data_IF_183720423856
#
_entry.id   IF_183720423856
#
_cell.length_a   1.000
_cell.length_b   1.000
_cell.length_c   1.000
_cell.angle_alpha   90.00
_cell.angle_beta   90.00
_cell.angle_gamma   90.00
#
_symmetry.space_group_name_H-M   'P 1'
#
loop_
_entity.id
_entity.type
_entity.pdbx_description
1 polymer ?
#
# COMPACT_ATOMS: atom_id res chain seq x y z
N UNK A 1 -10.62 50.18 37.65
CA UNK A 1 -11.81 49.30 38.83
C UNK A 1 -12.39 48.41 38.03
N UNK A 2 -11.56 47.44 37.54
CA UNK A 2 -12.20 45.96 37.90
C UNK A 2 -13.41 45.45 36.90
N UNK A 3 -13.31 44.43 36.08
CA UNK A 3 -12.53 43.35 35.68
C UNK A 3 -13.16 42.89 34.20
N UNK A 4 -12.50 42.55 33.43
CA UNK A 4 -11.98 40.44 33.53
C UNK A 4 -11.34 39.93 32.10
N UNK A 5 -10.94 39.58 32.24
CA UNK A 5 -10.10 38.40 30.78
C UNK A 5 -11.16 37.52 30.67
N UNK A 6 -11.44 37.07 29.18
CA UNK A 6 -12.06 35.68 28.00
C UNK A 6 -11.53 35.74 27.29
N UNK A 7 -10.16 35.05 27.25
CA UNK A 7 -10.02 34.72 25.62
C UNK A 7 -11.03 33.56 25.29
N UNK A 8 -11.61 34.09 24.09
CA UNK A 8 -12.15 32.31 23.37
C UNK A 8 -11.70 31.84 21.98
N UNK A 9 -10.59 31.46 22.51
CA UNK A 9 -10.03 30.00 22.25
C UNK A 9 -11.25 29.38 21.14
N UNK A 10 -11.72 29.30 19.57
CA UNK A 10 -13.02 29.07 18.75
C UNK A 10 -12.04 26.93 19.04
N UNK A 11 -12.64 26.52 20.01
CA UNK A 11 -12.46 24.89 19.97
C UNK A 11 -13.10 24.29 18.83
N UNK A 12 -12.67 24.24 17.74
CA UNK A 12 -13.74 23.35 16.75
C UNK A 12 -12.90 21.57 17.74
N UNK A 13 -14.68 21.57 18.03
CA UNK A 13 -14.51 19.95 18.34
C UNK A 13 -15.00 19.03 17.32
N UNK A 14 -14.82 18.08 17.25
CA UNK A 14 -15.91 17.21 16.30
C UNK A 14 -15.33 17.40 14.88
N UNK A 15 -15.20 16.27 14.04
CA UNK A 15 -15.00 15.01 14.15
C UNK A 15 -13.78 14.85 13.12
N UNK A 16 -12.59 14.54 13.20
CA UNK A 16 -11.41 13.44 12.84
C UNK A 16 -12.27 12.06 12.48
N UNK A 17 -13.31 11.96 12.34
CA UNK A 17 -13.44 10.64 11.37
C UNK A 17 -12.39 9.86 10.66
N UNK A 18 -11.71 9.28 11.40
CA UNK A 18 -10.48 8.21 11.08
C UNK A 18 -11.48 7.01 10.60
N UNK A 19 -11.23 7.02 9.39
CA UNK A 19 -11.92 5.63 9.19
C UNK A 19 -11.18 4.53 10.08
N UNK A 20 -11.99 3.88 10.24
CA UNK A 20 -11.62 2.67 10.69
C UNK A 20 -11.03 1.99 9.94
N UNK A 21 -9.86 2.19 9.36
CA UNK A 21 -8.73 0.84 8.56
C UNK A 21 -9.29 -0.53 9.05
N UNK A 22 -10.34 -1.06 8.93
CA UNK A 22 -9.78 -2.67 9.40
C UNK A 22 -9.11 -2.84 9.63
N UNK A 23 -8.28 -3.30 10.92
CA UNK A 23 -7.23 -3.86 11.11
C UNK A 23 -7.35 -5.15 10.24
N UNK A 24 -7.02 -5.01 8.93
CA UNK A 24 -6.74 -6.42 7.92
C UNK A 24 -5.79 -7.09 8.60
N UNK A 25 -5.74 -8.21 8.82
CA UNK A 25 -5.53 -9.02 9.74
C UNK A 25 -3.90 -9.33 9.76
N UNK A 26 -2.85 -9.25 10.51
CA UNK A 26 -2.20 -10.13 10.65
C UNK A 26 -2.19 -11.13 10.16
N UNK A 27 -3.03 -11.93 10.28
CA UNK A 27 -3.32 -13.24 9.47
C UNK A 27 -3.81 -13.30 8.03
N UNK A 28 -4.43 -12.21 7.49
CA UNK A 28 -4.23 -12.21 6.02
C UNK A 28 -2.49 -11.83 5.53
N UNK A 29 -2.10 -11.74 6.13
CA UNK A 29 -0.56 -11.00 5.84
C UNK A 29 0.18 -12.45 5.76
N UNK A 30 0.18 -13.38 7.16
CA UNK A 30 1.21 -14.45 7.26
C UNK A 30 0.18 -16.02 6.24
N UNK A 31 -1.38 -15.31 5.70
CA UNK A 31 -1.80 -16.59 5.12
C UNK A 31 -1.45 -16.03 3.86
N UNK A 32 -1.11 -14.70 2.98
CA UNK A 32 -0.57 -14.56 2.27
C UNK A 32 0.76 -14.72 1.98
N UNK A 33 1.86 -14.33 2.89
CA UNK A 33 3.04 -14.79 2.67
C UNK A 33 3.03 -16.20 2.65
N UNK A 34 2.63 -17.31 3.27
CA UNK A 34 2.68 -18.93 3.21
C UNK A 34 1.69 -19.06 1.73
N UNK A 35 0.98 -18.08 0.77
CA UNK A 35 0.70 -18.45 -0.41
C UNK A 35 1.64 -18.26 -1.20
N UNK A 36 2.83 -17.07 -0.75
CA UNK A 36 3.93 -16.49 -1.81
C UNK A 36 5.38 -17.33 -1.12
N UNK A 37 5.12 -18.31 -0.74
CA UNK A 37 6.65 -18.78 0.22
C UNK A 37 7.49 -19.52 -0.85
N UNK A 38 6.83 -20.12 -1.38
CA UNK A 38 7.60 -20.79 -3.11
C UNK A 38 8.12 -19.99 -4.26
N UNK A 39 9.18 -19.80 -4.81
CA UNK A 39 10.17 -19.05 -5.42
C UNK A 39 9.17 -18.14 -6.67
N UNK A 40 8.02 -17.23 -6.65
CA UNK A 40 7.09 -17.11 -7.13
C UNK A 40 7.85 -15.56 -8.10
N UNK A 41 8.12 -15.82 -9.36
CA UNK A 41 8.86 -14.54 -10.21
C UNK A 41 8.41 -13.63 -9.64
N UNK A 42 9.72 -12.99 -8.44
CA UNK A 42 10.17 -12.03 -8.02
C UNK A 42 10.23 -10.93 -9.24
N UNK A 43 9.55 -10.01 -9.39
CA UNK A 43 9.84 -8.71 -10.27
C UNK A 43 9.74 -7.40 -9.85
N UNK A 44 10.55 -6.96 -10.56
CA UNK A 44 10.55 -5.20 -10.43
C UNK A 44 9.35 -4.38 -10.31
N UNK A 45 8.85 -4.05 -9.26
CA UNK A 45 7.37 -3.61 -9.54
C UNK A 45 7.23 -2.23 -9.60
N UNK A 46 7.82 -1.35 -8.74
CA UNK A 46 7.86 -0.17 -8.83
C UNK A 46 8.42 0.93 -7.50
N UNK A 47 8.69 2.12 -7.16
CA UNK A 47 9.00 3.15 -6.23
C UNK A 47 8.20 3.45 -5.43
N UNK A 48 8.49 3.62 -4.49
CA UNK A 48 7.62 3.85 -2.78
C UNK A 48 7.00 5.73 -2.95
N UNK A 49 6.23 6.23 -3.33
CA UNK A 49 6.38 7.66 -3.24
C UNK A 49 6.18 8.78 -1.56
N UNK A 50 4.94 7.77 -1.08
CA UNK A 50 3.97 8.02 -0.22
C UNK A 50 4.29 6.76 1.02
N UNK A 51 4.09 7.44 2.05
CA UNK A 51 4.05 6.71 3.50
C UNK A 51 3.54 7.68 4.19
N UNK A 52 2.67 6.04 4.81
CA UNK A 52 1.40 6.27 6.61
C UNK A 52 2.24 5.60 7.32
N UNK A 53 1.17 5.59 8.23
CA UNK A 53 1.72 4.96 9.16
C UNK A 53 1.81 3.25 9.29
N UNK A 54 0.48 2.98 8.48
CA UNK A 54 0.05 1.46 8.11
C UNK A 54 0.24 1.38 6.71
N UNK A 55 0.32 2.55 5.65
CA UNK A 55 -0.07 1.89 4.62
C UNK A 55 1.12 3.14 3.28
N UNK A 56 1.79 2.54 1.82
CA UNK A 56 2.30 3.07 0.84
C UNK A 56 2.07 3.17 -0.43
N UNK A 57 2.60 4.42 -0.94
CA UNK A 57 1.55 4.34 -2.32
C UNK A 57 2.88 3.79 -2.95
N UNK A 58 2.85 2.90 -3.98
CA UNK A 58 3.59 2.94 -4.87
C UNK A 58 3.33 3.24 -6.40
N UNK A 59 4.21 3.87 -7.09
CA UNK A 59 4.26 3.94 -8.22
C UNK A 59 4.63 2.67 -8.97
N UNK A 60 3.49 1.80 -9.63
CA UNK A 60 3.98 0.76 -10.44
C UNK A 60 4.32 0.93 -11.94
N UNK A 61 4.31 1.81 -12.59
CA UNK A 61 4.47 1.96 -14.38
C UNK A 61 6.20 1.34 -14.20
N UNK A 62 6.63 0.58 -13.77
CA UNK A 62 7.92 -0.50 -14.00
C UNK A 62 7.35 -1.59 -14.01
N UNK A 63 6.08 -1.85 -13.73
CA UNK A 63 5.61 -3.33 -13.67
C UNK A 63 4.47 -3.47 -15.57
N UNK A 64 4.81 -4.06 -16.11
CA UNK A 64 4.31 -4.10 -17.60
C UNK A 64 2.68 -4.51 -17.82
N UNK A 65 1.82 -4.08 -16.71
CA UNK A 65 0.92 -4.94 -16.35
C UNK A 65 0.05 -4.09 -15.37
N UNK A 66 -1.29 -4.67 -15.27
CA UNK A 66 -1.91 -4.22 -13.53
C UNK A 66 -1.78 -5.62 -12.91
N UNK A 67 -1.39 -4.93 -11.63
CA UNK A 67 -1.32 -6.55 -10.07
C UNK A 67 -2.82 -6.04 -9.34
N UNK A 68 -3.77 -6.98 -9.33
CA UNK A 68 -4.71 -6.91 -8.55
C UNK A 68 -4.50 -7.27 -7.25
N UNK A 69 -3.23 -8.38 -6.96
CA UNK A 69 -2.94 -9.06 -6.25
C UNK A 69 -1.51 -9.38 -6.11
N UNK A 70 -1.44 -9.07 -5.21
CA UNK A 70 0.52 -9.28 -4.61
C UNK A 70 1.15 -8.85 -3.43
N UNK A 71 2.00 -9.98 -3.20
CA UNK A 71 2.81 -9.73 -2.09
C UNK A 71 3.91 -8.55 -1.66
N UNK A 72 4.51 -7.95 -1.61
CA UNK A 72 5.22 -6.89 -2.03
C UNK A 72 6.53 -7.48 -1.14
N UNK A 73 7.67 -7.29 -1.85
CA UNK A 73 8.84 -7.93 -1.44
C UNK A 73 10.23 -7.05 -1.18
N UNK A 74 10.84 -6.78 0.00
CA UNK A 74 12.42 -6.39 0.04
C UNK A 74 13.39 -7.14 -0.54
N UNK A 75 14.61 -6.90 -0.31
CA UNK A 75 15.75 -8.18 -0.52
C UNK A 75 15.40 -9.41 -0.24
N UNK A 76 15.17 -9.38 1.50
CA UNK A 76 14.84 -10.51 2.04
C UNK A 76 13.42 -10.58 2.64
N UNK A 77 12.52 -9.78 3.06
CA UNK A 77 11.44 -9.98 3.29
C UNK A 77 10.05 -9.57 3.10
N UNK A 78 8.84 -10.63 2.79
CA UNK A 78 7.39 -9.70 2.41
C UNK A 78 7.26 -9.00 3.41
N UNK A 79 7.16 -7.21 3.08
CA UNK A 79 6.42 -6.67 4.72
C UNK A 79 4.87 -5.83 3.93
N UNK A 80 4.52 -6.29 2.97
CA UNK A 80 3.26 -5.84 2.50
C UNK A 80 2.52 -6.59 1.66
N UNK A 81 1.43 -5.72 1.44
CA UNK A 81 0.43 -6.35 0.26
C UNK A 81 -0.20 -5.32 -0.50
N UNK A 82 -0.88 -5.64 -1.34
CA UNK A 82 -1.73 -4.73 -2.27
C UNK A 82 -2.89 -4.23 -1.71
N UNK A 83 -3.66 -3.74 -1.74
CA UNK A 83 -5.19 -3.35 -1.23
C UNK A 83 -6.07 -2.87 -1.97
N UNK A 84 -5.83 -1.52 -2.51
CA UNK A 84 -6.46 -1.18 -3.49
C UNK A 84 -5.43 -0.40 -4.95
N UNK A 85 -6.15 -0.05 -6.44
CA UNK A 85 -4.82 0.61 -7.15
C UNK A 85 -6.22 1.88 -8.08
N UNK A 86 -5.37 2.57 -8.47
CA UNK A 86 -5.81 3.47 -8.99
C UNK A 86 -5.06 4.24 -10.10
N UNK A 87 -5.64 5.49 -10.98
CA UNK A 87 -4.73 5.77 -11.79
C UNK A 87 -4.87 5.32 -13.21
N UNK A 88 -4.37 5.31 -13.79
CA UNK A 88 -4.20 4.66 -15.48
C UNK A 88 -4.13 3.34 -15.85
N UNK A 89 -3.87 2.71 -16.26
CA UNK A 89 -3.51 1.26 -17.09
C UNK A 89 -2.07 1.29 -17.49
N UNK A 90 -1.66 2.31 -17.79
CA UNK A 90 -0.38 3.04 -18.17
C UNK A 90 0.70 3.53 -17.11
N UNK A 91 -0.34 3.87 -16.22
CA UNK A 91 0.70 4.50 -14.75
C UNK A 91 -0.21 4.27 -13.69
N UNK A 92 -0.01 2.78 -13.32
CA UNK A 92 -0.97 2.82 -12.30
C UNK A 92 -0.04 3.17 -10.81
N UNK A 93 -0.84 3.96 -10.02
CA UNK A 93 -0.85 3.83 -8.36
C UNK A 93 -1.12 2.33 -7.94
N UNK A 94 -0.29 1.58 -6.68
CA UNK A 94 -0.55 0.96 -5.60
C UNK A 94 -0.93 1.66 -4.54
N UNK A 95 -1.98 1.50 -3.62
CA UNK A 95 -1.39 1.70 -1.78
C UNK A 95 -1.87 0.11 -1.89
N UNK A 96 -0.68 0.33 -0.36
CA UNK A 96 -0.32 -0.98 -0.19
C UNK A 96 -0.26 -1.09 1.48
N UNK A 97 -0.81 -1.93 2.09
CA UNK A 97 -0.59 -1.89 3.80
C UNK A 97 1.10 -2.74 3.72
N UNK A 98 1.49 -2.07 4.80
CA UNK A 98 3.14 -2.65 4.78
C UNK A 98 3.40 -2.71 6.53
N UNK A 99 4.18 -3.22 7.01
CA UNK A 99 4.55 -4.08 8.42
C UNK A 99 6.27 -3.64 8.63
N UNK A 100 6.92 -3.72 7.70
CA UNK A 100 8.49 -3.26 8.11
C UNK A 100 9.05 -1.60 7.65
N UNK A 101 10.01 -1.48 8.30
CA UNK A 101 10.44 -0.39 7.86
C UNK A 101 11.00 -0.06 6.05
N UNK A 102 10.12 0.59 5.53
CA UNK A 102 10.64 1.31 4.50
C UNK A 102 10.46 2.69 3.92
N UNK A 103 11.12 3.39 2.83
CA UNK A 103 11.82 4.26 2.96
C UNK A 103 10.88 5.09 1.70
N UNK A 104 10.69 6.32 1.55
CA UNK A 104 10.39 6.66 0.21
C UNK A 104 11.37 6.66 -0.85
N UNK A 105 10.78 6.81 -2.04
CA UNK A 105 11.95 6.74 -2.62
C UNK A 105 12.57 5.15 -3.19
N UNK A 106 12.44 4.22 -2.20
CA UNK A 106 12.89 2.60 -2.39
C UNK A 106 12.41 1.85 -3.02
N UNK A 107 13.04 1.34 -4.05
CA UNK A 107 12.49 0.20 -5.22
C UNK A 107 11.60 -0.74 -4.05
N UNK A 108 10.97 -1.55 -5.00
CA UNK A 108 10.19 -2.93 -4.32
C UNK A 108 9.83 -3.63 -5.73
N UNK A 109 9.94 -5.08 -4.80
CA UNK A 109 9.63 -6.12 -5.92
C UNK A 109 8.10 -6.80 -5.67
N UNK A 110 7.76 -7.12 -6.57
CA UNK A 110 6.48 -8.17 -5.94
C UNK A 110 6.50 -9.30 -6.48
N UNK A 111 6.05 -10.10 -5.21
CA UNK A 111 6.05 -11.51 -5.75
C UNK A 111 4.71 -11.76 -6.32
N UNK A 112 3.98 -12.65 -7.43
CA UNK A 112 3.44 -12.66 -7.56
C UNK A 112 2.59 -14.13 -7.61
N UNK A 113 1.65 -14.41 -7.40
CA UNK A 113 1.32 -15.64 -7.06
C UNK A 113 1.24 -16.34 -8.95
N UNK A 114 1.49 -17.07 -8.99
CA UNK A 114 0.97 -18.10 -10.45
C UNK A 114 -0.62 -17.27 -11.09
N UNK A 115 -0.68 -17.20 -12.57
CA UNK A 115 -1.72 -16.66 -12.76
C UNK A 115 -2.29 -15.40 -13.00
N UNK A 116 -1.63 -14.25 -13.68
CA UNK A 116 -2.47 -13.71 -14.22
C UNK A 116 -1.93 -13.15 -15.25
N UNK A 117 -1.52 -13.90 -16.55
CA UNK A 117 -0.86 -13.56 -17.62
C UNK A 117 -1.87 -12.71 -18.24
N UNK A 118 -1.29 -11.42 -18.47
CA UNK A 118 -2.46 -10.53 -19.26
C UNK A 118 -3.00 -11.18 -20.65
N UNK A 119 -4.07 -11.67 -20.30
CA UNK A 119 -5.01 -12.20 -21.53
C UNK A 119 -5.53 -10.85 -22.34
N UNK A 120 -4.00 -10.28 -23.06
CA UNK A 120 -4.60 -9.32 -23.96
C UNK A 120 -5.81 -10.29 -25.01
N UNK A 121 -6.76 -9.83 -24.51
CA UNK A 121 -8.27 -10.40 -25.56
C UNK A 121 -8.06 -9.28 -26.67
N UNK A 122 -7.71 -9.44 -27.80
CA UNK A 122 -7.59 -8.96 -29.04
C UNK A 122 -8.62 -9.49 -29.60
N UNK A 123 -9.62 -8.18 -29.63
CA UNK A 123 -10.75 -8.52 -30.73
C UNK A 123 -10.71 -8.05 -32.10
#
# INVERSE_FOLDING_TARGET
MEESSSSSIYSSQHSDQICDIPIFQQNYLDQVVSKYQDDNKIQSFGRILSKTQTQITIDGSLYPGLVYEGALKTNDDIFGIIIDIFGSPTQPFYICQFQSDVSIGQEVNILLNSVVEPELQID
#
